data_IF_397908426302
#
_entry.id   IF_397908426302
#
_cell.length_a   1.000
_cell.length_b   1.000
_cell.length_c   1.000
_cell.angle_alpha   90.00
_cell.angle_beta   90.00
_cell.angle_gamma   90.00
#
_symmetry.space_group_name_H-M   'P 1'
#
loop_
_entity.id
_entity.type
_entity.pdbx_description
1 polymer ?
#
# COMPACT_ATOMS: atom_id res chain seq x y z
N UNK A 1 3.79 19.21 -25.27
CA UNK A 1 3.21 19.53 -24.09
C UNK A 1 3.70 18.75 -22.84
N UNK A 2 4.70 19.28 -21.94
CA UNK A 2 5.81 18.82 -21.07
C UNK A 2 4.98 18.20 -20.00
N UNK A 3 5.41 17.36 -19.44
CA UNK A 3 5.00 15.77 -19.02
C UNK A 3 4.07 16.15 -17.77
N UNK A 4 3.08 15.62 -17.97
CA UNK A 4 1.80 15.53 -16.91
C UNK A 4 2.13 13.90 -16.25
N UNK A 5 3.30 13.58 -15.92
CA UNK A 5 3.59 12.31 -15.34
C UNK A 5 3.65 12.83 -13.98
N UNK A 6 3.04 12.01 -13.33
CA UNK A 6 2.80 11.71 -11.79
C UNK A 6 2.88 10.42 -11.16
N UNK A 7 2.98 10.36 -9.94
CA UNK A 7 3.00 9.16 -9.00
C UNK A 7 1.84 8.37 -8.85
N UNK A 8 0.92 7.59 -9.76
CA UNK A 8 -0.12 6.90 -9.37
C UNK A 8 -0.47 6.49 -8.35
N UNK A 9 -1.81 6.10 -7.51
CA UNK A 9 -2.01 6.20 -6.20
C UNK A 9 -2.65 4.62 -6.12
N UNK A 10 -2.94 4.25 -5.10
CA UNK A 10 -2.95 2.86 -4.64
C UNK A 10 -4.29 2.32 -5.08
N UNK A 11 -5.45 3.18 -5.56
CA UNK A 11 -6.47 3.50 -5.59
C UNK A 11 -6.41 3.41 -7.57
N UNK A 12 -5.43 3.96 -8.14
CA UNK A 12 -5.37 4.32 -9.48
C UNK A 12 -4.75 2.45 -10.21
N UNK A 13 -3.94 1.93 -9.75
CA UNK A 13 -3.37 0.59 -9.75
C UNK A 13 -4.42 -0.72 -9.75
N UNK A 14 -5.38 -0.47 -8.65
CA UNK A 14 -6.00 -1.24 -8.06
C UNK A 14 -5.64 -2.25 -8.30
N UNK A 15 -6.15 -3.52 -8.30
CA UNK A 15 -6.16 -4.75 -8.63
C UNK A 15 -5.33 -5.34 -10.14
N UNK A 16 -5.49 -4.78 -11.23
CA UNK A 16 -5.18 -4.82 -12.15
C UNK A 16 -3.68 -5.44 -11.73
N UNK A 17 -3.59 -6.56 -12.83
CA UNK A 17 -1.88 -6.83 -12.65
C UNK A 17 -1.35 -7.85 -11.95
N UNK A 18 -2.31 -7.56 -10.49
CA UNK A 18 -2.10 -8.16 -9.43
C UNK A 18 -1.64 -10.01 -9.91
N UNK A 19 -0.40 -10.76 -9.87
CA UNK A 19 -0.10 -11.95 -9.98
C UNK A 19 -0.04 -12.01 -11.58
N UNK A 20 0.29 -11.19 -12.26
CA UNK A 20 0.90 -10.83 -13.47
C UNK A 20 2.22 -11.68 -13.99
N UNK A 21 2.30 -11.69 -15.31
CA UNK A 21 3.90 -12.39 -15.81
C UNK A 21 4.84 -10.77 -15.52
N UNK A 22 4.36 -9.89 -15.47
CA UNK A 22 5.39 -8.63 -15.39
C UNK A 22 6.12 -8.61 -13.64
N UNK A 23 7.53 -8.15 -13.96
CA UNK A 23 8.10 -8.38 -12.68
C UNK A 23 7.42 -7.18 -11.78
N UNK A 24 7.09 -6.51 -12.08
CA UNK A 24 5.99 -5.39 -10.70
C UNK A 24 5.29 -5.61 -9.90
N UNK A 25 4.59 -6.58 -10.69
CA UNK A 25 3.16 -7.22 -10.56
C UNK A 25 3.22 -8.81 -9.35
N UNK A 26 4.30 -8.89 -8.71
CA UNK A 26 4.54 -10.04 -7.91
C UNK A 26 5.52 -9.04 -6.74
N UNK A 27 5.70 -7.87 -7.06
CA UNK A 27 6.62 -6.78 -5.66
C UNK A 27 5.84 -6.93 -4.28
N UNK A 28 6.63 -7.03 -3.35
CA UNK A 28 6.68 -6.75 -2.14
C UNK A 28 5.48 -5.02 -2.28
N UNK A 29 5.95 -4.39 -3.26
CA UNK A 29 5.69 -2.73 -3.29
C UNK A 29 4.03 -2.75 -3.44
N UNK A 30 4.06 -3.46 -4.98
CA UNK A 30 2.85 -3.59 -5.28
C UNK A 30 1.47 -4.93 -4.74
N UNK A 31 2.18 -5.41 -3.62
CA UNK A 31 1.03 -6.29 -2.72
C UNK A 31 0.57 -4.96 -1.48
N UNK A 32 1.68 -4.22 -1.36
CA UNK A 32 1.20 -3.19 -0.59
C UNK A 32 0.70 -1.93 -1.05
N UNK A 33 0.51 -1.71 -2.37
CA UNK A 33 -0.63 -0.78 -3.05
C UNK A 33 -1.99 -1.76 -3.07
N UNK A 34 -1.91 -2.69 -3.38
CA UNK A 34 -3.24 -3.30 -3.44
C UNK A 34 -3.92 -4.06 -1.98
N UNK A 35 -3.06 -3.55 -0.85
CA UNK A 35 -3.51 -3.97 0.56
C UNK A 35 -3.96 -2.43 1.04
N UNK A 36 -3.56 -1.15 0.83
CA UNK A 36 -3.85 -0.19 0.45
C UNK A 36 -4.98 0.54 -0.59
N UNK A 37 -5.55 -0.40 -1.55
CA UNK A 37 -6.37 0.09 -2.31
C UNK A 37 -7.64 -0.91 -1.93
N UNK A 38 -7.48 -2.36 -1.12
CA UNK A 38 -8.62 -3.19 -0.46
C UNK A 38 -9.14 -2.48 1.02
N UNK A 39 -7.86 -1.75 1.55
CA UNK A 39 -8.19 -1.09 3.13
C UNK A 39 -9.15 0.22 2.66
N UNK A 40 -8.66 1.28 1.60
CA UNK A 40 -9.53 2.53 1.27
C UNK A 40 -10.81 2.22 0.70
N UNK A 41 -11.02 1.21 0.22
CA UNK A 41 -12.06 0.86 -0.74
C UNK A 41 -13.32 0.15 0.21
N UNK A 42 -12.37 -0.59 1.26
CA UNK A 42 -13.94 -0.73 2.23
C UNK A 42 -13.69 -0.15 3.25
N UNK A 43 -12.96 0.95 3.18
CA UNK A 43 -12.69 1.89 4.50
C UNK A 43 -12.33 1.09 5.91
N UNK A 44 -11.52 -0.32 5.41
CA UNK A 44 -11.52 -0.77 6.94
C UNK A 44 -9.88 -1.53 6.40
N UNK A 45 -8.89 -0.95 7.48
CA UNK A 45 -7.31 -1.40 7.72
C UNK A 45 -7.06 -2.62 7.79
N UNK A 46 -8.29 -3.52 8.19
CA UNK A 46 -8.12 -5.00 8.64
C UNK A 46 -8.67 -5.67 7.23
N UNK A 47 -8.88 -5.29 6.34
CA UNK A 47 -8.74 -6.29 5.09
C UNK A 47 -7.28 -5.46 4.45
N UNK A 48 -6.99 -5.11 4.18
CA UNK A 48 -5.48 -4.64 4.08
C UNK A 48 -4.58 -5.44 4.51
N UNK A 49 -4.52 -5.70 5.67
CA UNK A 49 -3.41 -6.53 7.11
C UNK A 49 -4.21 -8.26 6.27
N UNK A 50 -5.44 -8.42 5.55
CA UNK A 50 -5.72 -9.59 5.71
C UNK A 50 -5.10 -10.47 4.30
N UNK A 51 -5.19 -8.85 3.49
CA UNK A 51 -4.14 -9.16 2.25
C UNK A 51 -2.89 -9.20 2.35
N UNK A 52 -2.43 -8.52 3.10
CA UNK A 52 -1.14 -9.14 2.88
C UNK A 52 -0.44 -10.27 3.53
N UNK A 53 -1.42 -11.27 4.90
CA UNK A 53 -1.16 -12.19 5.33
C UNK A 53 -1.61 -13.13 4.37
N UNK A 54 -2.53 -12.90 3.75
CA UNK A 54 -3.05 -14.10 2.58
C UNK A 54 -2.39 -14.38 1.36
N UNK A 55 -1.29 -12.86 0.68
CA UNK A 55 -1.17 -13.36 -0.55
C UNK A 55 0.47 -12.99 -0.05
N UNK A 56 0.88 -12.84 0.71
CA UNK A 56 2.49 -12.86 1.41
C UNK A 56 2.59 -13.91 2.21
N UNK A 57 3.14 -15.21 1.54
CA UNK A 57 3.80 -16.53 2.49
C UNK A 57 4.96 -15.93 3.21
N UNK A 58 5.75 -15.02 3.09
CA UNK A 58 7.01 -14.35 3.90
C UNK A 58 6.44 -12.88 4.89
N UNK A 59 5.42 -12.88 4.69
CA UNK A 59 4.41 -11.96 5.53
C UNK A 59 4.96 -11.64 6.74
N UNK A 60 5.39 -12.80 7.69
CA UNK A 60 6.23 -12.00 9.40
C UNK A 60 7.75 -12.29 9.18
N UNK A 61 7.91 -12.67 7.76
CA UNK A 61 9.57 -12.22 7.79
C UNK A 61 9.74 -10.51 7.39
N UNK A 62 8.88 -10.39 6.17
CA UNK A 62 8.64 -9.13 5.70
C UNK A 62 8.17 -7.39 6.46
N UNK A 63 8.01 -8.21 7.37
CA UNK A 63 6.43 -7.32 8.44
C UNK A 63 7.16 -6.05 8.39
N UNK A 64 8.33 -5.65 9.01
CA UNK A 64 9.14 -4.81 9.17
C UNK A 64 9.05 -3.42 7.61
N UNK A 65 9.65 -4.44 6.95
CA UNK A 65 10.08 -3.92 5.39
C UNK A 65 8.16 -3.27 5.17
N UNK A 66 7.91 -4.24 5.10
CA UNK A 66 6.30 -3.90 4.85
C UNK A 66 5.50 -2.29 5.43
N UNK A 67 5.84 -2.38 7.11
CA UNK A 67 5.69 -1.38 7.78
C UNK A 67 6.48 0.17 7.62
N UNK A 68 7.82 -0.29 6.82
CA UNK A 68 9.03 0.38 6.78
C UNK A 68 8.28 1.36 5.04
N UNK A 69 7.77 0.42 4.30
CA UNK A 69 7.22 0.90 2.90
C UNK A 69 5.44 1.69 3.03
N UNK A 70 4.89 1.39 4.07
CA UNK A 70 3.86 2.18 4.35
C UNK A 70 4.33 3.55 5.29
N UNK A 71 5.13 3.75 5.92
CA UNK A 71 5.36 4.94 6.42
C UNK A 71 5.99 5.91 5.82
N UNK A 72 6.91 5.05 4.53
CA UNK A 72 7.23 6.54 3.48
C UNK A 72 5.90 6.94 2.64
N UNK A 73 4.88 5.84 2.28
CA UNK A 73 4.12 5.88 1.50
C UNK A 73 2.70 7.40 2.16
N UNK A 74 2.73 7.17 3.52
CA UNK A 74 2.08 7.61 4.91
C UNK A 74 2.88 9.55 4.93
N UNK A 75 4.63 9.33 4.89
CA UNK A 75 5.15 10.74 4.01
C UNK A 75 4.85 11.67 3.09
N UNK A 76 3.67 10.95 2.09
CA UNK A 76 3.56 11.59 1.05
C UNK A 76 2.46 12.87 1.48
N UNK A 77 1.60 12.61 2.21
CA UNK A 77 0.44 13.65 2.77
C UNK A 77 1.10 14.76 3.16
N UNK A 78 2.70 15.08 3.48
CA UNK A 78 3.17 16.42 3.76
C UNK A 78 3.86 16.97 2.57
N UNK A 79 3.67 16.38 1.16
CA UNK A 79 4.41 16.82 0.01
C UNK A 79 3.03 17.76 -0.49
N UNK A 80 3.15 19.39 -1.06
CA UNK A 80 2.19 20.23 -1.40
C UNK A 80 1.54 19.30 -2.66
N UNK A 81 2.37 19.21 -3.53
CA UNK A 81 1.89 19.00 -5.14
C UNK A 81 0.98 17.51 -5.37
N UNK A 82 1.23 16.82 -3.62
CA UNK A 82 0.66 15.28 -3.84
C UNK A 82 -0.82 15.25 -3.24
N UNK A 83 -1.46 16.14 -3.25
CA UNK A 83 -3.14 16.58 -2.69
C UNK A 83 -4.11 15.08 -3.01
N UNK A 84 -3.78 14.38 -4.52
CA UNK A 84 -4.64 13.05 -4.68
C UNK A 84 -3.92 11.68 -3.51
N UNK A 85 -2.76 12.08 -3.38
CA UNK A 85 -2.59 11.06 -2.64
C UNK A 85 -3.49 10.77 -1.03
N UNK A 86 -3.45 12.14 -0.13
CA UNK A 86 -3.87 12.17 1.07
C UNK A 86 -4.83 10.89 1.49
N UNK A 87 -5.47 10.85 0.66
CA UNK A 87 -6.40 9.74 1.63
C UNK A 87 -5.41 7.80 1.94
N UNK A 88 -5.25 7.75 0.69
CA UNK A 88 -4.06 6.51 0.68
C UNK A 88 -3.07 7.04 2.10
N UNK A 89 -2.41 8.18 1.95
CA UNK A 89 -1.55 8.46 2.64
C UNK A 89 -1.76 8.38 4.02
N UNK A 90 -3.40 8.40 4.45
CA UNK A 90 -3.62 8.76 5.69
C UNK A 90 -3.68 6.98 6.17
N UNK A 91 -4.76 5.95 5.49
CA UNK A 91 -5.18 4.34 5.25
C UNK A 91 -3.67 3.91 5.56
N UNK A 92 -1.80 4.22 4.69
CA UNK A 92 -1.34 4.01 5.01
C UNK A 92 -0.71 4.07 6.83
N UNK A 93 -0.79 5.08 7.20
CA UNK A 93 -0.36 5.40 8.50
C UNK A 93 -1.12 4.38 9.23
N UNK A 94 -2.41 4.11 9.40
CA UNK A 94 -3.29 3.31 10.08
C UNK A 94 -2.84 1.86 9.82
N UNK A 95 -2.48 1.66 8.62
CA UNK A 95 -2.67 0.07 7.95
C UNK A 95 -0.87 -0.25 8.95
N UNK A 96 0.04 0.87 8.92
CA UNK A 96 1.33 1.04 9.28
C UNK A 96 1.41 0.76 10.71
N UNK A 97 0.49 1.09 11.54
CA UNK A 97 0.42 0.61 13.01
C UNK A 97 -0.35 -0.22 13.52
N UNK A 98 -1.42 -0.63 12.14
CA UNK A 98 -1.96 -2.15 12.62
C UNK A 98 -1.33 -3.21 12.39
N UNK A 99 -0.16 -3.41 11.44
CA UNK A 99 0.51 -4.60 11.29
C UNK A 99 1.84 -4.10 11.88
N UNK A 100 2.45 -2.96 12.44
CA UNK A 100 3.60 -2.86 13.92
C UNK A 100 3.00 -3.46 14.84
N UNK A 101 1.58 -3.72 15.28
CA UNK A 101 0.88 -4.11 16.91
C UNK A 101 0.87 -5.94 15.91
N UNK A 102 0.53 -6.27 14.48
CA UNK A 102 0.13 -7.77 14.59
C UNK A 102 0.90 -8.34 15.17
N UNK A 103 0.35 -9.52 15.87
CA UNK A 103 1.05 -10.94 16.47
C UNK A 103 1.81 -10.35 17.90
N UNK A 104 1.54 -9.45 18.41
CA UNK A 104 1.98 -8.86 20.14
C UNK A 104 0.86 -9.47 20.60
#
# INVERSE_FOLDING_TARGET
RANQARLKTAMEFGMRGIGGTDKFSNTLLRNVLAALHQAVKAEDTTVGRNWLRNELPSYWSQRNLIVEILNYIASIEHIENMPHWKEEARYARLLAELIRNDGV
#
